data_IF_034820634314
#
_entry.id   IF_034820634314
#
_cell.length_a   1.000
_cell.length_b   1.000
_cell.length_c   1.000
_cell.angle_alpha   90.00
_cell.angle_beta   90.00
_cell.angle_gamma   90.00
#
_symmetry.space_group_name_H-M   'P 1'
#
loop_
_entity.id
_entity.type
_entity.pdbx_description
1 polymer ?
#
# COMPACT_ATOMS: atom_id res chain seq x y z
N UNK A 1 -14.81 -5.21 6.01
CA UNK A 1 -14.43 -3.83 6.33
C UNK A 1 -12.43 -4.77 6.75
N UNK A 2 -11.38 -4.79 5.93
CA UNK A 2 -10.46 -5.20 6.65
C UNK A 2 -9.89 -4.45 7.48
N UNK A 3 -9.05 -4.61 9.01
CA UNK A 3 -8.98 -3.90 9.73
C UNK A 3 -7.00 -4.03 9.81
N UNK A 4 -6.16 -4.09 9.55
CA UNK A 4 -4.84 -4.02 9.59
C UNK A 4 -3.80 -3.39 10.03
N UNK A 5 -3.25 -3.92 11.14
CA UNK A 5 -2.22 -3.19 12.43
C UNK A 5 -1.22 -3.85 12.07
N UNK A 6 -0.11 -3.07 12.73
CA UNK A 6 1.60 -2.99 12.84
C UNK A 6 2.33 -2.95 11.69
N UNK A 7 3.55 -2.76 11.79
CA UNK A 7 4.71 -2.60 11.54
C UNK A 7 5.45 -3.82 11.51
N UNK A 8 6.10 -4.41 10.33
CA UNK A 8 7.09 -5.46 10.18
C UNK A 8 8.11 -5.40 9.62
N UNK A 9 9.15 -5.17 10.47
CA UNK A 9 10.59 -5.52 9.45
C UNK A 9 10.42 -6.79 9.08
N UNK A 10 10.84 -7.27 7.74
CA UNK A 10 10.97 -8.56 6.80
C UNK A 10 12.39 -8.17 6.17
N UNK A 11 12.74 -9.62 5.13
CA UNK A 11 13.55 -9.16 4.35
C UNK A 11 13.03 -9.71 2.67
N UNK A 12 13.68 -8.87 1.54
CA UNK A 12 13.65 -9.36 0.24
C UNK A 12 14.75 -10.43 -0.21
N UNK A 13 13.98 -11.54 -0.51
CA UNK A 13 15.12 -12.67 -0.93
C UNK A 13 15.77 -12.43 -2.32
N UNK A 14 16.74 -13.30 -2.90
CA UNK A 14 17.42 -12.97 -4.46
C UNK A 14 16.34 -12.77 -4.99
N UNK A 15 15.18 -13.38 -5.04
CA UNK A 15 14.20 -13.76 -6.34
C UNK A 15 13.10 -12.39 -5.96
N UNK A 16 13.28 -11.86 -5.20
CA UNK A 16 12.38 -10.52 -5.21
C UNK A 16 10.85 -10.96 -3.88
N UNK A 17 10.72 -12.43 -3.20
CA UNK A 17 10.03 -12.98 -2.47
C UNK A 17 9.89 -12.02 -1.36
N UNK A 18 9.27 -12.18 -0.35
CA UNK A 18 8.84 -11.31 0.97
C UNK A 18 7.67 -12.63 1.63
N UNK A 19 8.30 -13.26 2.85
CA UNK A 19 7.13 -13.76 3.63
C UNK A 19 6.23 -12.57 4.40
N UNK A 20 5.06 -13.09 4.29
CA UNK A 20 3.92 -12.09 4.85
C UNK A 20 4.34 -12.52 6.57
N UNK A 21 4.61 -11.71 7.66
CA UNK A 21 4.48 -11.74 8.76
C UNK A 21 3.05 -12.82 9.51
N UNK A 22 2.90 -13.47 10.43
CA UNK A 22 2.53 -14.80 11.10
C UNK A 22 1.40 -14.02 11.37
N UNK A 23 1.39 -12.59 12.19
CA UNK A 23 0.51 -11.49 13.01
C UNK A 23 -0.37 -11.23 11.57
N UNK A 24 -0.20 -10.51 10.35
CA UNK A 24 -0.59 -9.89 8.88
C UNK A 24 -1.16 -11.09 8.33
N UNK A 25 -0.80 -12.08 8.26
CA UNK A 25 -1.88 -13.69 7.94
C UNK A 25 -2.71 -13.89 8.62
N UNK A 26 -2.79 -13.47 9.85
CA UNK A 26 -4.22 -14.15 11.19
C UNK A 26 -5.02 -12.83 10.20
N UNK A 27 -4.60 -11.71 10.02
CA UNK A 27 -5.48 -10.80 10.29
C UNK A 27 -6.01 -10.39 8.78
N UNK A 28 -5.23 -11.47 7.59
CA UNK A 28 -5.81 -11.89 6.19
C UNK A 28 -6.99 -12.89 6.43
N UNK A 29 -7.11 -13.67 7.27
CA UNK A 29 -7.24 -14.91 7.33
C UNK A 29 -9.31 -14.66 6.69
N UNK A 30 -9.71 -15.90 6.32
CA UNK A 30 -10.80 -15.12 5.39
C UNK A 30 -10.32 -15.17 3.74
N UNK A 31 -9.30 -14.03 3.79
CA UNK A 31 -8.72 -13.29 2.42
C UNK A 31 -7.23 -13.60 1.69
N UNK A 32 -7.03 -14.48 2.16
CA UNK A 32 -5.95 -15.01 1.82
C UNK A 32 -6.22 -16.31 0.56
N UNK A 33 -7.43 -16.66 0.71
CA UNK A 33 -7.62 -17.04 -0.17
C UNK A 33 -7.81 -16.62 -1.48
N UNK A 34 -8.03 -15.06 -1.95
CA UNK A 34 -7.87 -14.69 -2.48
C UNK A 34 -6.62 -14.06 -3.44
N UNK A 35 -6.56 -13.40 -4.34
CA UNK A 35 -5.19 -13.00 -5.00
C UNK A 35 -5.40 -11.12 -4.41
N UNK A 36 -4.32 -11.03 -3.84
CA UNK A 36 -3.81 -9.22 -3.53
C UNK A 36 -3.55 -8.55 -5.13
N UNK A 37 -3.74 -7.06 -4.78
CA UNK A 37 -3.74 -6.50 -6.09
C UNK A 37 -2.11 -5.57 -5.50
N UNK A 38 -1.09 -5.45 -6.31
CA UNK A 38 0.37 -4.79 -6.12
C UNK A 38 0.38 -3.64 -6.71
N UNK A 39 0.33 -2.13 -6.15
CA UNK A 39 0.67 -1.24 -7.00
C UNK A 39 1.90 -0.24 -6.20
N UNK A 40 2.31 0.34 -7.28
CA UNK A 40 3.00 1.94 -6.63
C UNK A 40 1.82 2.68 -5.76
N UNK A 41 2.77 3.18 -4.26
CA UNK A 41 2.07 4.05 -4.23
C UNK A 41 2.00 5.49 -4.95
N UNK A 42 1.23 6.30 -4.72
CA UNK A 42 0.92 8.04 -5.28
C UNK A 42 2.02 8.91 -5.15
N UNK A 43 1.67 9.02 -3.58
CA UNK A 43 2.72 9.73 -3.14
C UNK A 43 3.97 9.66 -2.24
N UNK A 44 4.62 8.22 -1.86
CA UNK A 44 5.44 7.74 -1.58
C UNK A 44 6.40 7.02 -2.35
N UNK A 45 7.45 6.59 -2.41
CA UNK A 45 8.61 5.60 -2.92
C UNK A 45 8.35 3.97 -2.24
N UNK A 46 7.05 3.59 -2.27
CA UNK A 46 6.85 2.29 -1.72
C UNK A 46 6.05 1.31 -2.75
N UNK A 47 5.68 0.17 -2.33
CA UNK A 47 4.63 -0.36 -2.79
C UNK A 47 3.40 -0.26 -1.88
N UNK A 48 2.10 -0.55 -2.77
CA UNK A 48 1.21 -1.10 -1.81
C UNK A 48 0.52 -1.91 -2.42
N UNK A 49 0.44 -2.86 -1.06
CA UNK A 49 -0.27 -4.19 -1.24
C UNK A 49 -2.00 -4.21 -0.90
N UNK A 50 -2.88 -4.40 -1.46
CA UNK A 50 -4.59 -4.35 -1.35
C UNK A 50 -5.45 -5.99 -1.32
N UNK A 51 -5.88 -6.17 -0.36
CA UNK A 51 -6.93 -6.94 -0.48
C UNK A 51 -8.14 -6.51 -1.75
N UNK A 52 -7.73 -8.09 -2.63
CA UNK A 52 -9.06 -7.80 -3.54
C UNK A 52 -10.12 -6.91 -3.40
N UNK A 53 -11.00 -7.21 -2.15
CA UNK A 53 -11.79 -6.68 -1.95
C UNK A 53 -11.78 -5.01 -1.74
N UNK A 54 -10.66 -4.69 -1.08
CA UNK A 54 -10.79 -3.01 -0.92
C UNK A 54 -10.15 -2.31 -2.28
N UNK A 55 -8.99 -3.17 -2.88
CA UNK A 55 -9.22 -2.79 -4.77
C UNK A 55 -10.35 -2.59 -5.34
N UNK A 56 -11.34 -3.31 -5.36
CA UNK A 56 -12.64 -3.30 -5.64
C UNK A 56 -13.04 -2.33 -5.31
N UNK A 57 -13.23 -1.93 -3.96
CA UNK A 57 -14.36 -0.46 -3.62
C UNK A 57 -13.10 0.69 -4.24
N UNK A 58 -12.23 0.73 -3.81
CA UNK A 58 -10.99 1.97 -4.54
C UNK A 58 -11.60 2.16 -6.27
N UNK A 59 -11.60 0.38 -7.31
CA UNK A 59 -12.07 1.10 -8.41
C UNK A 59 -12.99 1.32 -8.74
N UNK A 60 -13.98 0.98 -8.12
CA UNK A 60 -15.13 1.97 -7.94
C UNK A 60 -15.12 3.36 -8.07
N UNK A 61 -14.78 4.08 -7.03
CA UNK A 61 -14.76 5.41 -7.30
C UNK A 61 -13.89 5.84 -8.56
N UNK A 62 -12.59 5.49 -9.17
CA UNK A 62 -12.00 5.24 -9.75
C UNK A 62 -12.25 5.48 -11.05
N UNK A 63 -13.55 4.36 -11.85
CA UNK A 63 -14.41 4.45 -12.73
C UNK A 63 -15.54 4.96 -12.57
N UNK A 64 -15.94 6.25 -11.66
CA UNK A 64 -16.99 7.09 -11.58
C UNK A 64 -16.22 8.48 -12.10
N UNK A 65 -14.67 8.47 -12.80
CA UNK A 65 -14.32 9.39 -13.17
C UNK A 65 -14.58 9.36 -15.06
N UNK A 66 -14.96 10.43 -15.29
CA UNK A 66 -15.38 11.22 -16.71
C UNK A 66 -14.23 11.09 -17.67
N UNK A 67 -13.83 10.17 -18.64
CA UNK A 67 -12.66 9.85 -19.27
C UNK A 67 -12.35 10.89 -20.26
N UNK A 68 -13.54 11.47 -20.75
CA UNK A 68 -13.05 12.35 -22.29
C UNK A 68 -12.66 13.58 -21.36
N UNK A 69 -12.67 13.91 -19.84
CA UNK A 69 -11.13 14.96 -18.98
C UNK A 69 -9.98 14.35 -19.13
N UNK A 70 -9.42 15.07 -19.74
CA UNK A 70 -7.60 14.68 -19.76
C UNK A 70 -6.85 14.65 -18.77
N UNK A 71 -7.39 15.54 -17.47
CA UNK A 71 -6.34 15.34 -16.34
C UNK A 71 -7.48 13.55 -15.65
N UNK A 72 -8.43 13.49 -15.72
CA UNK A 72 -9.25 12.41 -15.73
C UNK A 72 -8.48 11.11 -16.07
N UNK A 73 -8.39 10.86 -17.36
CA UNK A 73 -7.31 10.34 -17.87
C UNK A 73 -6.05 9.69 -17.89
N UNK A 74 -5.45 10.87 -17.47
CA UNK A 74 -4.10 10.51 -17.16
C UNK A 74 -3.78 10.26 -15.74
N UNK A 75 -4.87 10.76 -14.65
CA UNK A 75 -5.08 10.04 -13.70
C UNK A 75 -4.94 8.52 -13.61
N UNK A 76 -5.86 8.19 -14.18
CA UNK A 76 -6.18 6.62 -14.13
C UNK A 76 -5.45 6.10 -14.55
N UNK A 77 -4.68 6.65 -15.80
CA UNK A 77 -3.48 5.84 -16.64
C UNK A 77 -2.39 5.79 -15.66
N UNK A 78 -1.64 6.92 -15.09
CA UNK A 78 -1.06 6.87 -13.77
C UNK A 78 -1.21 6.11 -12.73
N UNK A 79 -2.46 5.95 -12.16
CA UNK A 79 -2.74 4.94 -11.01
C UNK A 79 -3.13 3.70 -10.77
N UNK A 80 -3.06 3.18 -12.31
CA UNK A 80 -3.22 2.09 -12.78
C UNK A 80 -1.94 1.71 -13.33
N UNK A 81 -1.07 2.48 -13.66
CA UNK A 81 0.63 2.22 -14.00
C UNK A 81 1.02 0.68 -12.89
N UNK A 82 1.44 -0.47 -13.27
CA UNK A 82 2.43 -1.23 -13.04
C UNK A 82 1.41 -2.16 -12.09
N UNK A 83 0.22 -1.90 -11.84
CA UNK A 83 -0.59 -2.89 -11.30
C UNK A 83 -0.41 -4.19 -11.58
N UNK A 84 -0.29 -4.98 -10.33
CA UNK A 84 -0.56 -6.52 -10.48
C UNK A 84 -0.99 -7.28 -9.96
N UNK A 85 -1.92 -8.41 -10.14
CA UNK A 85 -2.44 -9.14 -9.81
C UNK A 85 -1.26 -10.04 -8.52
N UNK A 86 -1.44 -10.54 -7.46
CA UNK A 86 -0.37 -11.20 -7.13
C UNK A 86 -0.83 -12.27 -6.14
N UNK A 87 -0.62 -13.67 -6.02
CA UNK A 87 -1.04 -14.92 -5.12
C UNK A 87 0.09 -15.08 -3.98
N UNK A 88 -0.10 -15.95 -2.68
CA UNK A 88 0.79 -16.60 -1.95
C UNK A 88 0.94 -17.77 -2.33
N UNK A 89 2.14 -18.54 -2.41
CA UNK A 89 2.89 -19.33 -2.63
C UNK A 89 2.64 -20.35 -1.10
N UNK A 90 2.82 -21.44 -1.66
CA UNK A 90 2.20 -22.44 0.03
C UNK A 90 2.99 -22.27 0.49
N UNK A 91 3.90 -21.07 0.86
CA UNK A 91 4.73 -20.76 2.13
C UNK A 91 4.18 -19.40 2.65
N UNK A 92 3.31 -18.76 1.63
CA UNK A 92 2.72 -17.74 2.42
C UNK A 92 3.75 -16.38 1.92
N UNK A 93 4.46 -16.58 0.52
CA UNK A 93 5.55 -15.46 0.48
C UNK A 93 4.72 -15.17 -0.90
N UNK A 94 4.85 -13.62 -0.86
CA UNK A 94 4.52 -12.91 -1.93
C UNK A 94 5.68 -12.98 -3.36
N UNK A 95 5.74 -12.83 -4.35
CA UNK A 95 6.53 -12.39 -5.49
C UNK A 95 6.38 -10.87 -5.71
N UNK A 96 7.49 -10.56 -5.60
CA UNK A 96 7.26 -8.76 -6.44
C UNK A 96 7.79 -8.87 -7.48
N UNK A 97 7.55 -8.56 -8.65
CA UNK A 97 7.61 -8.08 -9.85
C UNK A 97 9.39 -7.33 -9.90
N UNK A 98 10.16 -7.41 -10.75
CA UNK A 98 11.69 -6.62 -10.73
C UNK A 98 11.63 -5.33 -11.05
N UNK A 99 10.41 -4.95 -11.88
CA UNK A 99 9.99 -3.70 -11.96
C UNK A 99 9.48 -2.83 -11.08
N UNK A 100 8.51 -3.68 -10.66
CA UNK A 100 7.91 -2.75 -9.12
C UNK A 100 9.32 -2.90 -7.60
N UNK A 101 10.30 -3.80 -8.13
CA UNK A 101 11.25 -3.56 -7.15
C UNK A 101 12.07 -2.66 -7.10
N UNK A 102 12.34 -2.03 -8.25
CA UNK A 102 13.56 -1.31 -8.96
C UNK A 102 12.82 0.39 -8.76
N UNK A 103 11.39 0.20 -9.26
CA UNK A 103 10.68 1.95 -8.78
C UNK A 103 10.69 2.31 -7.20
N UNK A 104 10.40 1.05 -6.52
CA UNK A 104 10.43 1.37 -4.78
C UNK A 104 11.74 0.98 -4.46
N UNK A 105 12.89 0.97 -5.44
CA UNK A 105 13.78 1.55 -4.92
C UNK A 105 14.46 -0.28 -3.37
N UNK A 106 13.36 -1.05 -3.83
CA UNK A 106 13.20 -2.18 -2.48
C UNK A 106 14.98 -2.85 -2.40
N UNK A 107 15.45 -2.71 -1.48
CA UNK A 107 16.96 -3.53 -1.16
C UNK A 107 16.59 -4.48 -0.15
N UNK A 108 17.32 -5.44 0.42
CA UNK A 108 17.14 -6.75 1.25
C UNK A 108 16.58 -6.27 2.31
N UNK A 109 16.44 -5.16 3.27
CA UNK A 109 15.84 -5.19 4.60
C UNK A 109 14.30 -4.36 4.04
N UNK A 110 13.24 -4.99 4.36
CA UNK A 110 12.16 -3.80 3.67
C UNK A 110 11.03 -4.34 5.16
N UNK A 111 10.24 -2.84 4.97
CA UNK A 111 9.28 -2.76 6.35
C UNK A 111 7.81 -3.02 5.81
N UNK A 112 6.82 -4.01 6.31
CA UNK A 112 5.11 -4.09 5.75
C UNK A 112 4.83 -3.35 7.28
N UNK A 113 4.02 -2.11 6.32
CA UNK A 113 3.13 -1.39 7.46
C UNK A 113 1.95 -0.86 7.33
N UNK A 114 1.55 -1.60 8.05
CA UNK A 114 -0.25 -1.52 7.91
C UNK A 114 -1.02 -0.15 8.05
N UNK A 115 -1.29 0.22 6.49
CA UNK A 115 -2.06 1.67 6.45
C UNK A 115 -3.56 1.70 6.25
N UNK A 116 -4.45 1.55 7.34
CA UNK A 116 -5.80 1.07 7.48
C UNK A 116 -6.63 -0.30 6.89
N UNK A 117 -6.59 -0.85 5.56
CA UNK A 117 -6.80 -1.55 5.09
C UNK A 117 -6.39 -2.07 3.67
N UNK A 118 -5.08 -1.14 3.88
CA UNK A 118 -4.06 -1.97 2.77
C UNK A 118 -2.80 -2.21 3.54
N UNK A 119 -1.39 -2.60 2.97
CA UNK A 119 0.07 -2.78 3.46
C UNK A 119 0.41 -2.19 2.28
N UNK A 120 1.54 -1.38 3.42
CA UNK A 120 2.77 -0.40 2.50
C UNK A 120 3.87 -1.32 2.66
N UNK A 121 4.23 -1.62 1.37
CA UNK A 121 5.94 -2.37 1.31
C UNK A 121 6.86 -1.61 1.05
N UNK A 122 7.88 -1.26 1.99
CA UNK A 122 9.01 -0.22 2.02
C UNK A 122 10.21 -0.82 2.13
N UNK A 123 11.51 -0.05 1.29
CA UNK A 123 12.54 -0.25 1.88
C UNK A 123 13.06 0.49 3.24
N UNK A 124 13.58 -0.79 3.88
CA UNK A 124 13.45 0.07 5.69
C UNK A 124 14.05 1.60 5.65
N UNK A 125 15.44 1.92 5.07
CA UNK A 125 16.07 3.34 5.15
C UNK A 125 14.64 3.89 4.76
N UNK A 126 14.02 4.50 3.98
CA UNK A 126 12.88 5.04 3.24
C UNK A 126 12.06 5.16 4.13
N UNK A 127 11.32 4.30 4.90
CA UNK A 127 10.31 4.23 5.95
C UNK A 127 10.62 4.84 6.99
N UNK A 128 11.69 4.81 7.67
CA UNK A 128 12.37 5.54 8.61
C UNK A 128 12.32 7.33 8.61
N UNK A 129 12.79 7.03 7.10
CA UNK A 129 12.85 8.85 6.53
C UNK A 129 11.68 9.23 6.39
N UNK A 130 10.45 9.07 6.11
CA UNK A 130 9.14 8.89 5.91
C UNK A 130 8.68 9.39 7.02
N UNK A 131 8.67 8.21 8.09
CA UNK A 131 7.80 8.61 9.02
C UNK A 131 8.46 9.51 9.94
N UNK A 132 10.04 9.57 9.96
CA UNK A 132 10.84 10.69 10.74
C UNK A 132 10.67 12.11 10.39
N UNK A 133 10.06 12.30 8.93
CA UNK A 133 10.68 13.41 8.49
C UNK A 133 10.53 15.10 8.99
N UNK A 134 11.05 15.42 9.44
CA UNK A 134 11.35 16.82 9.87
C UNK A 134 10.64 17.92 9.86
N UNK A 135 10.57 17.77 8.66
CA UNK A 135 9.93 18.77 7.85
C UNK A 135 8.06 18.67 8.19
N UNK A 136 7.71 17.66 8.46
CA UNK A 136 6.18 17.34 8.95
C UNK A 136 6.39 17.58 10.48
N UNK A 137 5.02 18.64 10.72
CA UNK A 137 4.70 19.05 11.89
C UNK A 137 3.44 17.33 12.35
N UNK A 138 3.88 16.25 12.74
CA UNK A 138 2.65 15.63 13.17
C UNK A 138 1.67 16.26 13.51
N UNK A 139 2.13 17.35 14.86
CA UNK A 139 0.97 18.00 15.57
C UNK A 139 0.20 18.71 14.98
N UNK A 140 0.76 19.54 14.46
CA UNK A 140 -0.11 20.73 13.51
C UNK A 140 -0.58 19.83 12.13
N UNK A 141 -0.19 18.79 11.43
CA UNK A 141 -0.93 17.84 10.70
C UNK A 141 -2.19 17.46 11.31
N UNK A 142 -2.06 16.83 12.70
CA UNK A 142 -3.08 16.10 13.32
C UNK A 142 -4.22 17.25 13.49
N UNK A 143 -3.91 18.14 13.85
CA UNK A 143 -4.76 19.31 14.13
C UNK A 143 -5.40 19.71 12.92
N UNK A 144 -4.81 20.00 12.18
CA UNK A 144 -5.24 20.32 10.37
C UNK A 144 -6.54 19.06 10.21
N UNK A 145 -5.99 17.78 10.57
CA UNK A 145 -7.18 16.73 9.80
C UNK A 145 -7.81 16.30 10.92
N UNK A 146 -7.97 16.36 12.25
CA UNK A 146 -8.66 15.59 13.30
C UNK A 146 -9.41 16.61 13.73
N UNK A 147 -8.42 17.88 14.11
CA UNK A 147 -9.47 18.83 15.07
C UNK A 147 -10.48 19.62 14.66
N UNK A 148 -10.78 19.77 13.18
CA UNK A 148 -12.11 20.59 12.85
C UNK A 148 -13.38 19.70 13.06
N UNK A 149 -13.29 18.30 14.17
CA UNK A 149 -14.83 17.43 13.68
C UNK A 149 -16.15 18.39 14.18
N UNK A 150 -16.53 19.92 13.78
CA UNK A 150 -17.79 20.54 14.08
C UNK A 150 -18.05 20.85 12.28
N UNK A 151 -17.26 20.69 11.93
CA UNK A 151 -17.97 21.57 10.31
C UNK A 151 -18.64 20.71 9.32
N UNK A 152 -19.30 19.43 9.54
CA UNK A 152 -19.58 18.37 8.79
C UNK A 152 -20.96 17.59 9.26
N UNK A 153 -21.45 18.73 10.25
CA UNK A 153 -22.96 18.40 10.62
C UNK A 153 -23.95 19.42 10.16
N UNK A 154 -24.43 19.46 8.80
CA UNK A 154 -25.24 19.93 8.07
C UNK A 154 -26.11 19.02 7.59
#
# INVERSE_FOLDING_TARGET
MINLVGTFECTVDNKGRIMIPSQLKKQLDGVTSSSFILKRSVFQNCLELFPNQEWKVMMERVNKLNRFVKKNNDFIRRYTAGVRSIDLDSNGRILIPKDLITVSNLKKHVVLSSSINIIEIWDKELYEQNINDPKIDFAELTEDVMGDDQKNVS
#
